data_IF_708729581434
#
_entry.id   IF_708729581434
#
_cell.length_a   1.000
_cell.length_b   1.000
_cell.length_c   1.000
_cell.angle_alpha   90.00
_cell.angle_beta   90.00
_cell.angle_gamma   90.00
#
_symmetry.space_group_name_H-M   'P 1'
#
loop_
_entity.id
_entity.type
_entity.pdbx_description
1 polymer ?
#
# COMPACT_ATOMS: atom_id res chain seq x y z
N UNK A 1 -0.35 -16.88 -1.47
CA UNK A 1 0.53 -16.07 -1.07
C UNK A 1 0.01 -14.71 -0.77
N UNK A 2 0.78 -14.57 0.30
CA UNK A 2 0.65 -13.18 1.06
C UNK A 2 0.36 -11.72 0.10
N UNK A 3 -0.62 -11.12 0.45
CA UNK A 3 -0.57 -9.73 0.13
C UNK A 3 -1.66 -8.89 0.78
N UNK A 4 -0.90 -7.71 0.78
CA UNK A 4 -1.64 -6.17 1.44
C UNK A 4 -1.98 -5.71 0.36
N UNK A 5 -3.47 -4.98 0.28
CA UNK A 5 -3.78 -4.02 -0.50
C UNK A 5 -3.84 -2.23 -0.01
N UNK A 6 -3.73 -1.35 -0.27
CA UNK A 6 -3.59 -0.11 0.09
C UNK A 6 -4.12 0.64 -0.89
N UNK A 7 -4.83 1.91 -0.81
CA UNK A 7 -5.24 2.70 -1.38
C UNK A 7 -4.40 3.89 -0.82
N UNK A 8 -3.82 4.05 -1.72
CA UNK A 8 -2.57 5.21 -1.73
C UNK A 8 -3.06 6.11 -2.55
N UNK A 9 -2.53 7.89 -2.02
CA UNK A 9 -2.75 9.36 -2.92
C UNK A 9 -1.50 9.84 -3.35
N UNK A 10 -1.34 9.99 -4.53
CA UNK A 10 0.02 10.43 -4.99
C UNK A 10 -0.05 12.09 -4.82
N UNK A 11 0.77 12.82 -5.22
CA UNK A 11 1.12 14.55 -5.15
C UNK A 11 -0.24 15.11 -5.04
N UNK A 12 -0.72 14.52 -6.40
CA UNK A 12 -1.38 15.51 -6.88
C UNK A 12 -3.19 14.69 -6.37
N UNK A 13 -3.28 14.35 -5.45
CA UNK A 13 -4.37 13.41 -4.54
C UNK A 13 -5.02 12.61 -5.46
N UNK A 14 -4.36 12.01 -6.67
CA UNK A 14 -5.16 11.24 -7.27
C UNK A 14 -4.86 9.39 -6.58
N UNK A 15 -6.03 9.09 -6.52
CA UNK A 15 -6.37 7.71 -5.92
C UNK A 15 -5.44 6.32 -6.53
N UNK A 16 -4.32 5.65 -6.11
CA UNK A 16 -4.10 5.06 -6.49
C UNK A 16 -4.39 3.39 -5.80
N UNK A 17 -4.31 1.79 -6.59
CA UNK A 17 -4.71 0.76 -5.40
C UNK A 17 -3.03 0.25 -5.54
N UNK A 18 -2.60 -0.05 -4.14
CA UNK A 18 -1.16 -0.93 -4.20
C UNK A 18 -0.98 -1.88 -3.64
N UNK A 19 -0.15 -2.95 -4.10
CA UNK A 19 -0.27 -4.24 -3.63
C UNK A 19 1.44 -4.67 -3.12
N UNK A 20 1.04 -5.32 -1.69
CA UNK A 20 2.67 -5.34 -1.29
C UNK A 20 2.33 -6.62 -1.29
N UNK A 21 3.06 -7.40 -1.85
CA UNK A 21 3.47 -8.71 -1.92
C UNK A 21 4.41 -9.45 -0.76
N UNK A 22 4.78 -10.79 0.09
CA UNK A 22 5.20 -11.72 1.00
C UNK A 22 4.43 -10.85 2.35
N UNK A 23 5.77 -11.92 3.06
CA UNK A 23 5.27 -11.03 4.56
C UNK A 23 4.66 -9.79 4.76
N UNK A 24 4.12 -9.66 5.55
CA UNK A 24 3.30 -7.82 6.07
C UNK A 24 4.02 -7.53 7.06
N UNK A 25 4.72 -8.03 8.15
CA UNK A 25 5.34 -7.91 9.43
C UNK A 25 6.47 -7.05 9.31
N UNK A 26 7.28 -6.98 8.19
CA UNK A 26 8.47 -6.05 7.99
C UNK A 26 8.27 -4.73 7.82
N UNK A 27 7.00 -4.51 6.91
CA UNK A 27 6.40 -3.24 6.60
C UNK A 27 5.70 -2.76 7.45
N UNK A 28 4.53 -3.61 8.08
CA UNK A 28 4.26 -2.80 9.46
C UNK A 28 4.67 -2.44 10.40
N UNK A 29 6.05 -3.33 10.63
CA UNK A 29 6.93 -2.81 11.90
C UNK A 29 7.49 -1.39 11.39
N UNK A 30 7.88 -1.53 10.21
CA UNK A 30 8.54 -0.06 10.21
C UNK A 30 7.97 1.19 9.98
N UNK A 31 6.70 0.95 9.42
CA UNK A 31 5.61 2.10 9.35
C UNK A 31 4.86 2.13 10.98
N UNK A 32 4.86 1.49 12.17
CA UNK A 32 4.44 1.51 13.45
C UNK A 32 5.68 2.25 13.91
N UNK A 33 6.62 1.74 13.71
CA UNK A 33 7.81 2.51 14.42
C UNK A 33 8.11 4.22 14.12
N UNK A 34 7.98 4.05 12.68
CA UNK A 34 8.48 5.70 11.75
C UNK A 34 6.63 6.55 12.29
N UNK A 35 5.69 5.55 12.17
CA UNK A 35 4.42 6.80 12.35
C UNK A 35 3.43 6.21 13.30
N UNK A 36 4.24 5.53 14.66
CA UNK A 36 3.03 4.73 15.63
C UNK A 36 2.06 3.83 14.84
N UNK A 37 1.27 2.53 15.66
CA UNK A 37 0.95 1.94 15.67
C UNK A 37 -0.96 1.97 15.40
N UNK A 38 -0.84 3.21 15.99
CA UNK A 38 -2.32 4.13 15.77
C UNK A 38 -2.97 4.04 14.20
N UNK A 39 -1.65 4.86 13.65
CA UNK A 39 -1.76 4.94 11.99
C UNK A 39 -1.63 4.20 11.39
N UNK A 40 -1.06 2.92 11.52
CA UNK A 40 -0.81 1.59 10.90
C UNK A 40 -2.55 1.05 10.80
N UNK A 41 -3.22 0.78 12.02
CA UNK A 41 -4.53 0.09 12.62
C UNK A 41 -5.72 1.41 11.80
N UNK A 42 -5.14 2.68 11.93
CA UNK A 42 -6.19 3.27 10.40
C UNK A 42 -6.10 3.14 9.26
N UNK A 43 -4.99 2.56 8.50
CA UNK A 43 -4.42 2.45 7.68
C UNK A 43 -5.29 0.65 7.17
N UNK A 44 -4.94 -0.01 7.71
CA UNK A 44 -6.08 -1.40 7.51
C UNK A 44 -7.12 -1.20 7.47
N UNK A 45 -7.70 0.22 8.21
CA UNK A 45 -9.77 0.22 8.19
C UNK A 45 -9.97 0.87 7.57
N UNK A 46 -8.74 1.46 6.51
CA UNK A 46 -9.26 2.54 5.82
C UNK A 46 -9.91 3.99 5.74
N UNK A 47 -9.15 4.25 7.46
CA UNK A 47 -9.56 5.47 7.76
C UNK A 47 -8.08 6.32 7.67
N UNK A 48 -8.55 7.75 7.34
CA UNK A 48 -8.02 9.16 7.61
C UNK A 48 -6.41 8.57 8.62
N UNK A 49 -5.36 8.64 8.35
CA UNK A 49 -3.88 9.02 8.63
C UNK A 49 -3.02 9.55 8.06
N UNK A 50 -2.08 9.48 8.58
CA UNK A 50 -0.69 10.55 7.76
C UNK A 50 0.32 9.90 7.46
N UNK A 51 -0.06 8.96 7.33
CA UNK A 51 1.55 7.99 7.02
C UNK A 51 1.63 8.69 5.16
N UNK A 52 3.27 9.38 5.49
CA UNK A 52 3.82 9.64 4.24
C UNK A 52 4.96 8.74 4.11
N UNK A 53 5.69 8.18 2.86
CA UNK A 53 6.68 7.37 2.99
C UNK A 53 7.13 7.42 1.22
N UNK A 54 7.78 7.37 0.98
CA UNK A 54 8.61 7.04 -0.54
C UNK A 54 8.61 5.55 -0.72
N UNK A 55 7.78 5.05 -1.86
CA UNK A 55 7.74 4.14 -2.57
C UNK A 55 8.09 3.69 -3.72
N UNK A 56 9.00 2.79 -4.15
CA UNK A 56 8.97 2.22 -5.33
C UNK A 56 8.32 1.15 -5.92
N UNK A 57 7.73 0.87 -7.10
CA UNK A 57 6.72 0.62 -7.42
C UNK A 57 6.83 0.33 -8.69
N UNK A 58 5.96 -0.59 -9.33
CA UNK A 58 6.29 -0.94 -10.88
C UNK A 58 4.34 -1.00 -10.92
N UNK A 59 4.14 -0.69 -12.49
CA UNK A 59 2.52 -1.08 -12.75
C UNK A 59 2.29 -2.70 -13.13
N UNK A 60 1.53 -3.07 -13.19
CA UNK A 60 0.90 -4.55 -13.10
C UNK A 60 -1.03 -4.32 -13.27
N UNK A 61 -0.88 -5.72 -14.33
CA UNK A 61 -2.25 -5.77 -15.15
C UNK A 61 -2.59 -6.85 -13.85
N UNK A 62 -4.11 -6.45 -13.85
CA UNK A 62 -4.51 -7.62 -12.90
C UNK A 62 -5.87 -7.91 -13.69
N UNK A 63 -5.80 -9.24 -14.56
CA UNK A 63 -7.22 -10.15 -14.79
C UNK A 63 -7.90 -10.49 -14.10
N UNK A 64 -9.27 -10.66 -13.59
CA UNK A 64 -9.96 -11.01 -12.92
C UNK A 64 -11.12 -10.91 -13.69
N UNK A 65 -12.01 -12.12 -13.57
CA UNK A 65 -13.51 -12.42 -14.53
C UNK A 65 -14.11 -11.34 -15.40
N UNK A 66 -12.61 -11.48 -16.46
CA UNK A 66 -12.94 -10.66 -17.70
C UNK A 66 -12.51 -8.86 -17.38
N UNK A 67 -12.18 -8.78 -16.73
CA UNK A 67 -12.04 -7.06 -15.98
C UNK A 67 -10.75 -7.23 -15.93
N UNK A 68 -9.86 -6.40 -16.31
CA UNK A 68 -8.76 -5.81 -16.16
C UNK A 68 -7.98 -4.96 -15.43
N UNK A 69 -8.02 -4.47 -14.94
CA UNK A 69 -7.80 -3.36 -13.87
C UNK A 69 -5.94 -3.30 -13.32
N UNK A 70 -5.41 -1.83 -13.71
CA UNK A 70 -4.57 -1.56 -13.39
C UNK A 70 -3.79 -1.34 -11.78
N UNK A 71 -2.99 -1.49 -11.54
CA UNK A 71 -2.08 -1.92 -9.84
C UNK A 71 -0.78 -1.53 -9.60
N UNK A 72 -0.52 -1.08 -8.60
CA UNK A 72 0.84 -0.37 -8.64
C UNK A 72 1.50 -2.11 -7.34
N UNK A 73 2.57 -2.66 -7.89
CA UNK A 73 3.11 -3.34 -6.86
C UNK A 73 4.73 -2.81 -6.33
N UNK A 74 4.58 -2.58 -5.10
CA UNK A 74 5.38 -1.97 -3.98
C UNK A 74 6.53 -3.01 -4.15
N UNK A 75 7.39 -1.87 -4.61
CA UNK A 75 9.22 -3.00 -4.64
C UNK A 75 9.66 -2.80 -3.24
N UNK A 76 10.06 -1.28 -3.06
CA UNK A 76 11.04 -0.72 -1.85
C UNK A 76 9.97 0.41 -1.01
N UNK A 77 10.57 0.95 -0.10
CA UNK A 77 10.09 1.85 0.91
C UNK A 77 10.83 2.09 1.59
N UNK A 78 10.53 3.86 2.17
CA UNK A 78 11.42 4.46 2.96
C UNK A 78 11.09 5.20 3.88
#
# INVERSE_FOLDING_TARGET
>A
GNAVRFTVLDDCGKRWEMMAFGDPAPLNAYMAARFGQEAVDRLYLGKTQNIRMSVTYYPSLNTYQGNTKLQLVMQQYQ
#
